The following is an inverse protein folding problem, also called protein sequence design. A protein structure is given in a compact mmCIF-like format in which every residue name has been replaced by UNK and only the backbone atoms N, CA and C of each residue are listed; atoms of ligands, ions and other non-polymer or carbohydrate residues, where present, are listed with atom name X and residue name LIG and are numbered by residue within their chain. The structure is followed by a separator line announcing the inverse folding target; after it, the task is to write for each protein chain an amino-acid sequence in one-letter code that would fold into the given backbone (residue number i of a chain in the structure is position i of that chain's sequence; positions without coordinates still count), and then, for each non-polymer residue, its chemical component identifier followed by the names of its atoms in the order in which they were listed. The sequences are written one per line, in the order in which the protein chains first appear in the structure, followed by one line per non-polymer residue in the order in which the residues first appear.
data_IF_451808216829
#
_entry.id   IF_451808216829
#
_cell.length_a   1.000
_cell.length_b   1.000
_cell.length_c   1.000
_cell.angle_alpha   90.00
_cell.angle_beta   90.00
_cell.angle_gamma   90.00
#
_symmetry.space_group_name_H-M   'P 1'
#
loop_
_entity.id
_entity.type
_entity.pdbx_description
1 polymer ?
#
# COMPACT_ATOMS: atom_id res chain seq x y z
N UNK A 1 -29.30 13.21 1.98
CA UNK A 1 -29.81 14.40 3.02
C UNK A 1 -28.56 15.49 2.42
N UNK A 2 -29.14 16.74 2.42
CA UNK A 2 -28.15 17.86 1.83
C UNK A 2 -26.84 18.14 2.75
N UNK A 3 -25.50 18.53 2.19
CA UNK A 3 -24.18 18.77 2.64
C UNK A 3 -24.04 19.84 1.74
N UNK A 4 -23.54 21.25 2.35
CA UNK A 4 -22.98 22.54 1.77
C UNK A 4 -21.63 22.57 1.37
N UNK A 5 -21.17 23.50 0.81
CA UNK A 5 -19.51 23.38 0.15
C UNK A 5 -18.58 23.55 1.80
N UNK A 6 -19.24 24.43 2.61
CA UNK A 6 -19.10 24.96 3.60
C UNK A 6 -18.62 24.22 4.67
N UNK A 7 -18.94 22.82 4.56
CA UNK A 7 -18.89 21.53 5.30
C UNK A 7 -17.50 20.85 5.67
N UNK A 8 -16.82 21.46 4.52
CA UNK A 8 -15.91 20.90 4.18
C UNK A 8 -14.55 21.54 4.07
N UNK A 9 -13.77 21.22 4.53
CA UNK A 9 -12.56 22.04 4.40
C UNK A 9 -11.75 21.77 2.67
N UNK A 10 -11.73 20.78 2.51
CA UNK A 10 -11.41 20.31 1.06
C UNK A 10 -11.21 21.24 -0.34
N UNK A 11 -10.88 21.60 -0.89
CA UNK A 11 -10.90 22.30 -1.60
C UNK A 11 -11.96 21.64 -3.23
N UNK A 12 -11.40 21.02 -2.92
CA UNK A 12 -11.93 19.72 -4.42
C UNK A 12 -13.24 19.29 -4.19
N UNK A 13 -13.61 19.14 -3.36
CA UNK A 13 -15.24 18.36 -2.85
C UNK A 13 -15.65 20.06 -2.51
N UNK A 14 -15.06 21.04 -2.02
CA UNK A 14 -15.81 22.63 -2.09
C UNK A 14 -16.13 22.76 -3.32
N UNK A 15 -14.96 22.43 -4.24
CA UNK A 15 -15.61 23.19 -6.02
C UNK A 15 -16.73 22.15 -6.48
N UNK A 16 -16.45 20.57 -6.39
CA UNK A 16 -17.26 20.03 -7.08
C UNK A 16 -18.76 20.30 -6.37
N UNK A 17 -19.29 20.76 -5.40
CA UNK A 17 -20.59 21.08 -4.74
C UNK A 17 -20.85 22.67 -5.36
N UNK A 18 -19.76 23.01 -5.47
CA UNK A 18 -20.07 24.41 -5.73
C UNK A 18 -20.67 24.19 -7.37
N UNK A 19 -19.85 23.31 -8.02
CA UNK A 19 -20.13 23.22 -9.76
C UNK A 19 -21.19 22.16 -10.04
N UNK A 20 -21.83 21.38 -9.03
CA UNK A 20 -23.24 20.52 -9.07
C UNK A 20 -24.12 20.83 -8.20
N UNK A 21 -24.18 21.79 -7.43
CA UNK A 21 -25.16 21.70 -6.43
C UNK A 21 -26.23 22.98 -6.80
N UNK A 22 -26.80 23.20 -6.22
CA UNK A 22 -27.93 24.53 -5.81
C UNK A 22 -28.30 24.94 -4.35
N UNK A 23 -28.70 26.39 -4.37
CA UNK A 23 -28.59 26.66 -3.32
C UNK A 23 -30.10 26.40 -2.57
N UNK A 24 -29.37 26.00 -1.37
CA UNK A 24 -30.58 25.41 -0.72
C UNK A 24 -29.98 25.45 1.05
N UNK A 25 -30.87 24.74 2.09
CA UNK A 25 -30.63 24.67 3.39
C UNK A 25 -29.48 23.42 3.63
N UNK A 26 -28.66 23.98 4.29
CA UNK A 26 -27.84 22.51 4.76
C UNK A 26 -28.14 21.52 5.72
N UNK A 27 -28.17 20.32 5.77
CA UNK A 27 -28.73 19.20 6.91
C UNK A 27 -28.04 19.62 7.99
N UNK A 28 -26.56 19.91 7.86
CA UNK A 28 -25.68 19.71 8.60
C UNK A 28 -25.24 20.66 9.57
N UNK A 29 -24.92 21.19 8.75
CA UNK A 29 -24.50 23.02 9.28
C UNK A 29 -25.38 23.79 10.00
N UNK A 30 -26.51 23.76 9.20
CA UNK A 30 -28.12 24.50 8.93
C UNK A 30 -27.65 26.15 8.26
N UNK A 31 -26.66 26.32 7.65
CA UNK A 31 -26.11 27.54 6.76
C UNK A 31 -27.60 27.40 5.89
N UNK A 32 -28.51 28.51 5.68
CA UNK A 32 -29.66 28.49 4.55
C UNK A 32 -28.67 29.66 2.83
N UNK A 33 -29.43 29.21 2.24
CA UNK A 33 -29.14 29.78 0.44
C UNK A 33 -27.53 29.78 0.23
N UNK A 34 -27.52 28.50 0.55
CA UNK A 34 -26.02 28.26 0.24
C UNK A 34 -25.71 26.97 -0.32
N UNK A 35 -24.82 26.53 -1.80
CA UNK A 35 -24.52 25.63 -2.38
C UNK A 35 -24.32 24.19 -1.51
N UNK A 36 -25.89 23.65 -2.28
CA UNK A 36 -25.70 22.12 -1.49
C UNK A 36 -26.06 21.23 -2.67
N UNK A 37 -25.73 19.82 -2.64
CA UNK A 37 -25.32 18.95 -2.99
C UNK A 37 -26.10 17.09 -2.20
N UNK A 38 -26.82 16.17 -2.88
CA UNK A 38 -27.55 15.20 -2.01
C UNK A 38 -26.12 14.46 -1.25
N UNK A 39 -26.08 14.40 0.06
CA UNK A 39 -24.88 13.49 0.13
C UNK A 39 -24.72 12.00 -0.21
N UNK A 40 -25.20 11.39 -0.89
CA UNK A 40 -25.39 10.67 -1.88
C UNK A 40 -24.63 9.78 -2.57
N UNK A 41 -24.73 11.63 -3.29
CA UNK A 41 -23.59 11.99 -4.48
C UNK A 41 -22.06 11.57 -4.12
N UNK A 42 -21.42 11.64 -3.07
CA UNK A 42 -20.16 11.23 -2.01
C UNK A 42 -20.17 10.04 -1.91
N UNK A 43 -21.55 9.60 -1.61
CA UNK A 43 -20.98 7.75 -1.02
C UNK A 43 -20.03 7.10 -1.48
N UNK A 44 -19.36 7.31 -2.72
CA UNK A 44 -18.47 6.53 -3.07
C UNK A 44 -17.36 6.72 -2.71
N UNK A 45 -17.00 7.85 -3.06
CA UNK A 45 -15.64 8.40 -2.15
C UNK A 45 -15.78 8.29 -0.72
N UNK A 46 -16.47 8.22 0.07
CA UNK A 46 -16.62 8.17 1.57
C UNK A 46 -16.60 6.10 1.70
N UNK A 47 -16.46 5.56 0.71
CA UNK A 47 -16.66 3.83 0.67
C UNK A 47 -14.70 3.77 0.66
N UNK A 48 -14.45 4.13 -0.62
CA UNK A 48 -13.21 3.91 -0.70
C UNK A 48 -12.39 4.64 0.53
N UNK A 49 -12.56 5.42 1.08
CA UNK A 49 -11.61 6.14 1.92
C UNK A 49 -12.08 4.94 2.93
N UNK A 50 -13.19 4.74 3.85
CA UNK A 50 -13.55 3.63 4.87
C UNK A 50 -12.83 2.48 4.47
N UNK A 51 -12.72 2.01 3.65
CA UNK A 51 -11.48 0.88 2.73
C UNK A 51 -10.06 0.79 2.99
N UNK A 52 -9.97 2.65 3.72
CA UNK A 52 -8.22 2.38 3.62
C UNK A 52 -8.02 2.47 5.03
N UNK A 53 -9.08 1.97 6.38
CA UNK A 53 -8.67 1.90 7.56
C UNK A 53 -8.88 0.76 8.09
N UNK A 54 -8.81 0.53 9.19
CA UNK A 54 -9.16 -1.32 9.68
C UNK A 54 -9.64 -0.63 11.12
N UNK A 55 -10.81 -1.61 11.87
CA UNK A 55 -10.22 -1.21 13.24
C UNK A 55 -8.82 -1.75 13.94
N UNK A 56 -8.46 -1.02 15.07
CA UNK A 56 -7.73 -1.68 15.87
C UNK A 56 -7.71 -0.73 17.36
N UNK A 57 -7.50 -1.87 18.31
CA UNK A 57 -7.69 -1.33 19.91
C UNK A 57 -6.85 -0.37 20.36
N UNK A 58 -5.55 0.04 19.59
CA UNK A 58 -4.63 0.96 20.13
C UNK A 58 -4.30 2.01 18.94
N UNK A 59 -5.56 1.76 17.95
CA UNK A 59 -6.05 3.10 16.74
C UNK A 59 -6.50 4.34 17.08
N UNK A 60 -6.58 5.25 16.79
CA UNK A 60 -6.74 6.45 16.66
C UNK A 60 -8.32 6.71 16.24
N UNK A 61 -9.24 7.47 16.93
CA UNK A 61 -10.61 7.75 16.35
C UNK A 61 -10.14 7.94 14.81
N UNK A 62 -11.62 7.11 14.12
CA UNK A 62 -11.30 7.87 12.65
C UNK A 62 -11.77 9.19 12.03
N UNK A 63 -12.59 9.84 12.98
CA UNK A 63 -12.72 11.37 12.68
C UNK A 63 -11.66 12.15 13.20
N UNK A 64 -11.17 12.01 14.05
CA UNK A 64 -9.64 12.25 14.26
C UNK A 64 -8.55 12.17 13.65
N UNK A 65 -7.97 10.99 13.30
CA UNK A 65 -7.48 10.56 11.81
C UNK A 65 -7.32 11.05 10.58
N UNK A 66 -8.37 10.66 10.29
CA UNK A 66 -9.27 11.71 8.91
C UNK A 66 -8.70 13.16 8.97
N UNK A 67 -9.41 13.93 10.35
CA UNK A 67 -9.17 15.03 10.08
C UNK A 67 -7.75 15.85 10.38
N UNK A 68 -6.80 14.41 10.70
CA UNK A 68 -5.62 15.42 11.12
C UNK A 68 -4.65 14.87 10.19
N UNK A 69 -5.17 13.79 9.31
CA UNK A 69 -4.17 13.74 7.56
C UNK A 69 -4.67 14.83 6.82
N UNK A 70 -5.79 15.19 6.30
CA UNK A 70 -6.54 15.98 5.25
C UNK A 70 -7.26 16.82 5.73
N UNK A 71 -7.35 17.21 7.06
CA UNK A 71 -8.26 18.11 7.20
C UNK A 71 -9.58 18.25 6.37
N UNK A 72 -10.26 17.28 6.27
CA UNK A 72 -11.26 17.08 5.45
C UNK A 72 -12.77 17.84 5.83
N UNK A 73 -13.13 18.24 6.61
CA UNK A 73 -14.17 18.63 7.71
C UNK A 73 -14.05 20.50 7.97
N UNK A 74 -14.89 21.12 7.44
CA UNK A 74 -14.99 22.18 8.77
C UNK A 74 -14.47 22.12 9.92
N UNK A 75 -14.81 21.55 10.80
CA UNK A 75 -14.82 20.85 11.81
C UNK A 75 -14.92 19.19 12.38
N UNK A 76 -14.39 19.23 13.59
CA UNK A 76 -14.85 18.19 13.86
C UNK A 76 -16.47 17.68 14.15
N UNK A 77 -17.25 18.59 15.09
CA UNK A 77 -18.44 18.24 15.32
C UNK A 77 -19.20 18.10 13.53
N UNK A 78 -19.00 18.95 12.52
CA UNK A 78 -19.59 18.86 11.58
C UNK A 78 -19.18 17.29 10.67
N UNK A 79 -17.75 16.79 10.75
CA UNK A 79 -17.52 15.77 10.48
C UNK A 79 -18.18 14.52 10.73
N UNK A 80 -18.18 14.69 12.86
CA UNK A 80 -18.41 13.41 13.03
C UNK A 80 -20.35 13.28 12.69
N UNK A 81 -20.96 14.39 12.21
CA UNK A 81 -22.28 14.15 11.86
C UNK A 81 -22.56 14.07 10.15
N UNK A 82 -22.07 14.10 9.51
CA UNK A 82 -21.71 13.58 8.34
C UNK A 82 -21.20 12.24 8.02
N UNK A 83 -20.22 11.87 8.61
CA UNK A 83 -19.79 10.65 8.47
C UNK A 83 -20.81 9.62 9.09
N UNK A 84 -21.26 9.62 10.37
CA UNK A 84 -21.99 8.97 11.16
C UNK A 84 -23.43 8.49 9.92
N UNK A 85 -24.05 10.02 9.43
CA UNK A 85 -24.90 10.07 8.37
C UNK A 85 -24.29 8.75 7.34
N UNK A 86 -23.05 8.94 6.75
CA UNK A 86 -22.81 8.46 5.63
C UNK A 86 -22.69 6.67 5.98
N UNK A 87 -21.93 6.42 7.31
CA UNK A 87 -21.64 5.23 8.05
C UNK A 87 -23.08 4.61 7.78
N UNK A 88 -23.64 5.36 7.99
CA UNK A 88 -25.44 4.54 8.38
C UNK A 88 -26.05 3.89 6.91
N UNK A 89 -25.54 4.41 5.62
CA UNK A 89 -26.51 4.20 4.76
C UNK A 89 -25.52 3.68 3.73
N UNK A 90 -24.41 3.24 3.87
CA UNK A 90 -23.51 2.69 3.39
C UNK A 90 -22.65 1.49 3.76
N UNK A 91 -22.71 0.14 2.77
CA UNK A 91 -22.13 -1.04 3.26
C UNK A 91 -20.65 -0.64 3.69
N UNK A 92 -20.25 -0.54 4.73
CA UNK A 92 -18.86 -0.59 4.99
C UNK A 92 -19.25 -1.29 6.66
N UNK A 93 -17.40 -1.68 6.70
CA UNK A 93 -17.03 -2.67 8.03
C UNK A 93 -16.61 -1.79 9.21
N UNK A 94 -16.54 -0.28 8.81
CA UNK A 94 -17.08 0.71 9.99
C UNK A 94 -18.42 0.74 10.83
N UNK A 95 -18.61 1.32 12.06
CA UNK A 95 -19.83 1.08 12.98
C UNK A 95 -19.60 2.61 13.28
N UNK A 96 -19.25 3.65 13.35
CA UNK A 96 -19.21 4.83 13.67
C UNK A 96 -18.11 5.62 13.23
N UNK A 97 -18.17 6.78 13.56
CA UNK A 97 -16.93 8.20 13.64
C UNK A 97 -15.76 8.29 14.43
N UNK A 98 -16.26 7.48 15.97
CA UNK A 98 -15.56 7.48 16.70
C UNK A 98 -14.69 6.52 17.03
N UNK A 99 -15.14 5.38 16.48
CA UNK A 99 -14.35 3.79 16.57
C UNK A 99 -12.63 4.03 16.27
N UNK A 100 -12.14 3.25 16.68
CA UNK A 100 -10.76 2.84 17.13
C UNK A 100 -9.96 2.69 15.83
N UNK A 101 -9.13 3.17 15.02
CA UNK A 101 -8.78 3.01 13.55
C UNK A 101 -7.40 2.87 13.23
N UNK A 102 -6.85 2.23 12.31
CA UNK A 102 -5.26 2.42 12.07
C UNK A 102 -5.59 2.43 10.57
N UNK A 103 -4.27 2.50 10.01
CA UNK A 103 -4.64 2.35 7.78
C UNK A 103 -4.80 1.05 7.87
N UNK A 104 -5.21 0.57 6.76
CA UNK A 104 -5.16 -0.87 6.10
C UNK A 104 -4.07 -1.76 6.39
N UNK A 105 -4.03 -2.99 6.02
CA UNK A 105 -2.62 -3.90 6.14
C UNK A 105 -1.46 -3.37 4.99
N UNK A 106 -2.62 -2.83 3.59
CA UNK A 106 -1.89 -2.46 2.64
C UNK A 106 -1.00 -1.38 2.98
N UNK A 107 -1.14 -0.55 3.25
CA UNK A 107 -0.82 1.31 3.39
C UNK A 107 0.65 0.91 4.54
N UNK A 108 0.17 -0.19 5.48
CA UNK A 108 0.87 0.05 6.47
C UNK A 108 2.41 -1.05 5.97
N UNK A 109 2.16 -1.65 5.30
CA UNK A 109 3.10 -2.56 4.56
C UNK A 109 3.84 -1.90 3.63
N UNK A 110 3.21 -0.72 2.86
CA UNK A 110 3.85 0.17 2.18
C UNK A 110 4.67 0.76 2.57
N UNK A 111 4.44 1.50 3.53
CA UNK A 111 5.14 2.27 4.47
C UNK A 111 6.74 1.94 5.47
N UNK A 112 5.82 0.78 5.95
CA UNK A 112 6.76 -0.19 6.20
C UNK A 112 7.78 -0.82 5.58
N UNK A 113 7.52 -1.05 4.36
CA UNK A 113 8.35 -2.36 3.67
C UNK A 113 10.27 -1.87 3.43
N UNK A 114 10.65 -0.57 3.72
CA UNK A 114 12.01 -0.35 3.96
C UNK A 114 12.39 -0.93 5.05
N UNK A 115 11.68 -0.61 6.18
CA UNK A 115 12.08 -1.15 8.00
C UNK A 115 11.67 -2.74 7.42
N UNK A 116 11.19 -3.65 7.22
CA UNK A 116 11.16 -4.67 6.58
C UNK A 116 12.57 -5.38 6.41
N UNK A 117 12.80 -4.31 4.88
CA UNK A 117 13.91 -5.02 3.92
C UNK A 117 15.47 -4.70 4.89
N UNK A 118 15.22 -3.50 5.66
CA UNK A 118 16.63 -3.44 6.42
C UNK A 118 16.47 -4.35 7.19
N UNK A 119 15.73 -4.82 7.72
CA UNK A 119 15.92 -5.91 8.95
C UNK A 119 15.95 -7.17 8.65
N UNK A 120 15.30 -7.34 7.30
CA UNK A 120 15.76 -8.57 6.22
C UNK A 120 17.06 -8.79 5.99
N UNK A 121 17.79 -7.48 5.64
CA UNK A 121 19.00 -7.84 5.58
C UNK A 121 19.60 -7.86 6.62
N UNK A 122 20.14 -7.05 7.60
CA UNK A 122 20.91 -7.02 8.54
C UNK A 122 20.72 -8.86 9.76
N UNK A 123 19.09 -9.25 10.08
CA UNK A 123 19.30 -9.92 10.63
C UNK A 123 18.94 -11.56 10.07
N UNK A 124 18.20 -11.56 8.71
CA UNK A 124 18.01 -12.68 7.90
C UNK A 124 18.93 -12.77 6.79
N UNK A 125 19.57 -11.88 6.16
CA UNK A 125 20.21 -12.25 4.77
C UNK A 125 21.68 -11.12 4.91
N UNK A 126 22.28 -12.08 6.36
CA UNK A 126 23.90 -10.98 6.26
C UNK A 126 24.96 -11.08 5.70
N UNK A 127 24.78 -11.82 4.04
CA UNK A 127 25.55 -12.01 3.13
C UNK A 127 26.23 -10.75 2.34
N UNK A 128 25.79 -9.78 2.17
CA UNK A 128 26.33 -8.31 1.96
C UNK A 128 27.31 -7.99 3.13
N UNK A 129 26.00 -7.84 4.23
CA UNK A 129 26.83 -7.18 5.27
C UNK A 129 28.29 -7.96 5.84
N UNK A 130 28.30 -8.80 5.90
CA UNK A 130 29.90 -9.85 5.90
C UNK A 130 30.75 -9.71 5.46
N UNK A 131 30.45 -10.16 4.53
CA UNK A 131 31.31 -10.09 3.19
C UNK A 131 31.36 -9.26 2.38
N UNK A 132 30.74 -8.33 2.21
CA UNK A 132 30.89 -6.42 1.85
C UNK A 132 31.46 -5.23 2.61
N UNK A 133 30.26 -5.21 3.27
CA UNK A 133 30.60 -3.82 3.99
C UNK A 133 31.43 -4.59 5.69
N UNK A 134 31.71 -5.58 5.91
CA UNK A 134 31.92 -5.32 7.08
C UNK A 134 33.23 -5.43 6.80
N UNK A 135 33.94 -5.99 5.43
CA UNK A 135 35.59 -5.61 5.34
C UNK A 135 35.95 -4.41 4.80
N UNK A 136 34.69 -3.49 3.96
CA UNK A 136 34.78 -2.65 3.18
C UNK A 136 35.32 -1.35 4.12
N UNK A 137 34.66 -1.11 5.24
CA UNK A 137 34.40 -0.31 6.52
C UNK A 137 35.70 -0.37 7.46
N UNK A 138 37.02 -1.75 7.01
CA UNK A 138 37.93 -2.12 8.10
C UNK A 138 38.97 -1.86 7.07
N UNK A 139 38.71 -1.57 5.48
CA UNK A 139 39.79 -1.15 5.25
C UNK A 139 40.02 0.08 4.56
N UNK A 140 38.57 0.87 4.66
CA UNK A 140 38.50 2.22 3.71
C UNK A 140 37.74 2.87 5.04
N UNK A 141 37.87 4.26 5.09
CA UNK A 141 36.67 5.23 5.54
C UNK A 141 36.23 5.94 4.00
N UNK A 142 35.54 5.69 4.23
CA UNK A 142 34.09 6.35 3.34
C UNK A 142 34.10 8.08 3.21
N UNK A 143 34.23 8.67 2.57
CA UNK A 143 33.82 9.97 2.72
C UNK A 143 32.19 10.66 2.39
N UNK A 144 32.21 9.95 1.21
CA UNK A 144 30.47 10.14 1.07
C UNK A 144 29.81 8.67 0.33
N UNK A 145 28.59 8.74 0.57
CA UNK A 145 27.95 7.40 0.19
C UNK A 145 28.42 6.76 -1.40
N UNK A 146 28.50 7.82 -2.05
CA UNK A 146 28.59 7.61 -3.73
C UNK A 146 30.30 6.87 -3.77
N UNK A 147 30.97 7.14 -2.87
CA UNK A 147 32.67 6.76 -2.98
C UNK A 147 31.93 4.28 -2.26
N UNK A 148 30.90 4.74 -1.11
CA UNK A 148 30.37 3.42 -0.74
C UNK A 148 29.94 2.38 -2.12
N UNK A 149 29.35 3.19 -2.87
CA UNK A 149 28.33 2.65 -3.56
C UNK A 149 29.15 2.46 -4.64
N UNK A 150 30.70 2.93 -5.50
CA UNK A 150 31.36 2.05 -6.29
C UNK A 150 31.87 1.38 -5.70
N UNK A 151 32.30 1.58 -4.52
CA UNK A 151 33.43 0.04 -4.44
C UNK A 151 32.62 -1.25 -4.51
N UNK A 152 30.86 -1.00 -3.95
CA UNK A 152 29.45 -2.18 -3.68
C UNK A 152 29.14 -2.72 -5.32
N UNK A 153 29.05 -1.65 -6.06
CA UNK A 153 29.15 -1.96 -7.14
C UNK A 153 30.11 -2.75 -7.97
N UNK A 154 31.31 -2.19 -7.62
CA UNK A 154 32.74 -3.43 -8.29
C UNK A 154 32.60 -4.54 -8.10
N UNK A 155 32.56 -4.51 -5.95
CA UNK A 155 32.39 -6.17 -5.43
C UNK A 155 31.34 -6.86 -6.43
N UNK A 156 29.82 -6.41 -6.33
CA UNK A 156 29.00 -7.36 -6.93
C UNK A 156 28.90 -7.60 -8.27
N UNK A 157 29.75 -6.72 -9.30
CA UNK A 157 30.06 -7.32 -10.48
C UNK A 157 31.49 -8.42 -10.33
N UNK A 158 31.88 -8.35 -9.55
CA UNK A 158 33.24 -9.31 -9.46
C UNK A 158 32.40 -10.56 -8.55
N UNK A 159 31.51 -10.51 -7.80
CA UNK A 159 30.89 -11.60 -6.98
C UNK A 159 29.95 -12.02 -8.02
N UNK A 160 29.12 -11.81 -8.34
CA UNK A 160 28.23 -12.21 -9.52
C UNK A 160 28.53 -12.91 -11.34
N UNK A 161 29.87 -12.37 -11.12
CA UNK A 161 30.56 -12.65 -12.40
C UNK A 161 31.79 -13.46 -12.86
N UNK A 162 32.57 -13.32 -11.32
CA UNK A 162 34.21 -13.61 -11.38
C UNK A 162 34.33 -14.68 -10.00
N UNK A 163 33.26 -14.86 -9.29
CA UNK A 163 33.50 -15.46 -8.26
C UNK A 163 32.91 -17.31 -8.53
N UNK A 164 33.47 -17.91 -8.16
CA UNK A 164 32.79 -19.27 -8.73
C UNK A 164 33.04 -19.39 -7.01
N UNK A 165 31.32 -19.98 -6.84
CA UNK A 165 30.65 -21.15 -5.89
C UNK A 165 31.43 -22.25 -5.82
N UNK A 166 32.14 -22.69 -4.70
CA UNK A 166 32.49 -23.93 -4.76
C UNK A 166 31.13 -25.33 -3.59
N UNK A 167 30.18 -24.74 -3.73
CA UNK A 167 28.98 -25.82 -3.60
C UNK A 167 28.81 -26.64 -4.53
N UNK A 168 28.80 -28.06 -4.00
CA UNK A 168 29.15 -29.05 -4.24
C UNK A 168 28.44 -29.33 -5.49
N UNK A 169 27.22 -28.54 -5.91
CA UNK A 169 26.22 -28.43 -6.83
C UNK A 169 26.12 -26.90 -7.42
N UNK A 170 27.12 -25.94 -7.40
CA UNK A 170 27.30 -25.06 -8.09
C UNK A 170 28.38 -25.54 -9.37
N UNK A 171 28.82 -26.42 -9.28
CA UNK A 171 29.92 -26.96 -10.07
C UNK A 171 30.77 -26.07 -10.52
N UNK A 172 31.72 -25.08 -10.08
CA UNK A 172 32.21 -24.12 -10.36
C UNK A 172 31.71 -22.79 -11.11
N UNK A 173 30.94 -22.50 -11.34
CA UNK A 173 29.92 -21.90 -12.11
C UNK A 173 30.13 -20.60 -11.30
N UNK A 174 29.73 -19.56 -11.82
CA UNK A 174 29.56 -18.14 -10.81
C UNK A 174 28.33 -17.89 -11.00
N UNK A 175 27.31 -16.79 -9.36
CA UNK A 175 26.11 -16.43 -9.62
C UNK A 175 25.26 -16.60 -10.65
N UNK A 176 26.14 -15.35 -12.02
CA UNK A 176 25.01 -15.46 -12.93
C UNK A 176 25.07 -16.59 -14.22
N UNK A 177 25.98 -17.12 -14.46
CA UNK A 177 25.81 -18.33 -14.66
C UNK A 177 24.63 -19.04 -14.51
N UNK A 178 24.27 -19.55 -12.53
CA UNK A 178 23.58 -20.05 -12.53
C UNK A 178 22.61 -19.83 -12.43
N UNK A 179 21.95 -18.68 -12.47
CA UNK A 179 21.13 -17.61 -12.47
C UNK A 179 20.35 -17.79 -14.06
N UNK A 180 21.50 -17.73 -14.94
CA UNK A 180 20.71 -18.04 -16.34
C UNK A 180 20.93 -19.34 -17.05
N UNK A 181 21.34 -20.26 -16.13
CA UNK A 181 21.34 -21.36 -16.46
C UNK A 181 19.96 -21.95 -16.13
N UNK A 182 19.65 -21.76 -14.80
CA UNK A 182 17.86 -21.63 -14.25
C UNK A 182 17.22 -20.90 -14.74
N UNK A 183 17.22 -20.52 -15.81
CA UNK A 183 15.91 -19.30 -16.85
C UNK A 183 15.52 -20.45 -17.11
N UNK A 184 15.71 -21.54 -18.17
CA UNK A 184 15.06 -22.09 -18.55
C UNK A 184 14.13 -23.16 -18.36
N UNK A 185 14.68 -24.04 -17.25
CA UNK A 185 14.00 -24.50 -16.24
C UNK A 185 12.74 -23.74 -15.63
N UNK A 186 13.09 -22.34 -14.75
CA UNK A 186 11.80 -21.77 -14.64
C UNK A 186 11.17 -21.69 -15.80
N UNK A 187 11.24 -21.31 -16.33
CA UNK A 187 10.35 -20.87 -17.77
C UNK A 187 8.96 -22.22 -18.17
N UNK A 188 10.14 -23.69 -18.01
CA UNK A 188 9.69 -24.98 -18.29
C UNK A 188 8.47 -25.06 -17.29
N UNK A 189 8.88 -25.14 -16.08
CA UNK A 189 7.98 -25.70 -14.84
C UNK A 189 6.68 -24.25 -14.80
N UNK A 190 6.91 -23.11 -15.12
CA UNK A 190 5.76 -22.38 -15.34
C UNK A 190 4.60 -22.66 -16.49
N UNK A 191 5.55 -22.82 -17.97
CA UNK A 191 4.53 -23.62 -18.95
C UNK A 191 3.75 -25.27 -18.15
N UNK A 192 4.54 -26.01 -17.56
CA UNK A 192 3.95 -26.56 -17.08
C UNK A 192 2.83 -26.59 -16.41
N UNK A 193 2.82 -25.33 -15.27
CA UNK A 193 2.12 -25.04 -14.05
C UNK A 193 0.71 -24.48 -14.78
N UNK A 194 0.90 -23.77 -15.90
CA UNK A 194 0.15 -23.35 -16.31
C UNK A 194 -0.65 -24.08 -17.44
N UNK A 195 -0.37 -25.07 -18.32
CA UNK A 195 -0.64 -26.28 -18.71
C UNK A 195 -1.64 -26.72 -17.95
N UNK A 196 -1.30 -27.30 -16.58
CA UNK A 196 -2.01 -27.66 -15.89
C UNK A 196 -3.49 -27.34 -15.41
N UNK A 197 -3.49 -26.08 -15.09
CA UNK A 197 -3.96 -25.01 -14.73
C UNK A 197 -5.55 -24.98 -16.10
N UNK A 198 -4.56 -25.01 -17.06
CA UNK A 198 -5.50 -24.87 -18.55
C UNK A 198 -6.19 -26.25 -18.42
N UNK A 199 -5.91 -27.53 -18.41
CA UNK A 199 -6.53 -29.00 -18.37
C UNK A 199 -7.26 -29.21 -17.28
N UNK A 200 -7.09 -28.23 -16.11
CA UNK A 200 -7.96 -28.36 -14.66
C UNK A 200 -9.62 -27.47 -15.34
N UNK A 201 -9.18 -26.46 -16.24
CA UNK A 201 -10.30 -25.68 -16.94
C UNK A 201 -11.12 -26.56 -17.75
N UNK A 202 -10.64 -26.90 -18.65
CA UNK A 202 -10.75 -27.67 -19.70
C UNK A 202 -11.67 -29.34 -19.57
N UNK A 203 -11.29 -30.02 -18.02
CA UNK A 203 -11.88 -31.07 -17.63
C UNK A 203 -12.47 -31.03 -16.52
N UNK A 204 -12.56 -29.85 -15.80
CA UNK A 204 -13.31 -29.61 -14.67
C UNK A 204 -15.09 -29.26 -15.39
N UNK A 205 -15.06 -28.40 -16.94
CA UNK A 205 -16.23 -28.31 -17.24
C UNK A 205 -17.13 -29.45 -17.61
N UNK A 206 -16.85 -30.73 -17.49
CA UNK A 206 -17.58 -31.65 -18.58
C UNK A 206 -18.44 -32.53 -17.38
N UNK A 207 -18.44 -31.83 -16.00
CA UNK A 207 -19.03 -33.13 -15.19
C UNK A 207 -20.37 -32.46 -14.69
N UNK A 208 -20.89 -31.37 -15.18
CA UNK A 208 -22.96 -31.37 -14.71
C UNK A 208 -23.16 -31.00 -16.09
N UNK A 209 -23.83 -32.41 -16.39
CA UNK A 209 -24.73 -32.75 -17.43
C UNK A 209 -24.88 -34.27 -16.85
N UNK A 210 -26.09 -34.25 -15.78
CA UNK A 210 -26.52 -34.96 -15.28
C UNK A 210 -28.05 -35.16 -14.66
#
# INVERSE_FOLDING_TARGET
MLVCKDCFSDNELKRFIISSGHNNGCGFCKKKDIETINLEELFDFFKELFDKFQIKTDGERLISKIQGNWNLFSDIAIGNRIMNYVIGNIDTHIQNSEELVDFNIDILDNVNYWHTLKEQLKWERRYLQDEFYAIAFRKKIYRSIEELQLDLNSWLSYYNNERTHTGKHCYGKTPMQTFLDSKTIAKEKLLETLAEEQKILTFGSKENVG
#
